data_IF_351336557797
#
_entry.id   IF_351336557797
#
_cell.length_a   1.000
_cell.length_b   1.000
_cell.length_c   1.000
_cell.angle_alpha   90.00
_cell.angle_beta   90.00
_cell.angle_gamma   90.00
#
_symmetry.space_group_name_H-M   'P 1'
#
loop_
_entity.id
_entity.type
_entity.pdbx_description
1 polymer ?
#
# COMPACT_ATOMS: atom_id res chain seq x y z
N UNK A 1 -0.44 9.74 20.62
CA UNK A 1 0.66 11.19 21.04
C UNK A 1 1.08 11.45 19.77
N UNK A 2 2.11 10.99 19.30
CA UNK A 2 2.91 12.16 17.67
C UNK A 2 2.10 12.36 16.69
N UNK A 3 0.70 11.85 16.73
CA UNK A 3 -0.49 12.42 15.60
C UNK A 3 -1.03 13.55 16.22
N UNK A 4 -1.44 13.68 17.48
CA UNK A 4 -1.78 14.56 18.23
C UNK A 4 -1.71 15.81 18.50
N UNK A 5 -0.59 15.77 18.60
CA UNK A 5 0.60 16.93 18.92
C UNK A 5 1.50 17.20 18.32
N UNK A 6 1.88 16.83 16.80
CA UNK A 6 2.58 17.48 16.01
C UNK A 6 1.92 17.23 15.06
N UNK A 7 0.58 16.69 14.26
CA UNK A 7 -0.14 16.85 12.92
C UNK A 7 -1.22 17.30 13.15
N UNK A 8 -2.18 17.32 13.93
CA UNK A 8 -3.42 17.39 14.09
C UNK A 8 -3.96 18.68 14.51
N UNK A 9 -2.65 19.75 15.48
CA UNK A 9 -2.73 21.10 15.13
C UNK A 9 -2.50 21.94 13.81
N UNK A 10 -2.08 21.45 13.00
CA UNK A 10 -2.24 21.70 11.61
C UNK A 10 -2.80 21.34 10.57
N UNK A 11 -3.55 20.13 11.11
CA UNK A 11 -4.79 19.23 10.08
C UNK A 11 -5.67 19.32 11.12
N UNK A 12 -6.43 19.75 11.68
CA UNK A 12 -7.38 19.63 13.14
C UNK A 12 -9.21 18.89 11.91
N UNK A 13 -8.91 19.33 11.17
CA UNK A 13 -10.52 18.79 9.75
C UNK A 13 -10.15 17.38 9.88
N UNK A 14 -9.29 16.52 10.55
CA UNK A 14 -9.54 14.99 10.17
C UNK A 14 -8.92 14.41 11.64
N UNK A 15 -9.66 13.40 12.28
CA UNK A 15 -9.09 12.76 13.39
C UNK A 15 -8.27 11.64 13.17
N UNK A 16 -7.60 11.00 14.15
CA UNK A 16 -6.42 10.04 13.51
C UNK A 16 -7.50 8.50 13.26
N UNK A 17 -8.81 8.30 13.48
CA UNK A 17 -9.54 7.44 13.10
C UNK A 17 -9.57 7.58 11.14
N UNK A 18 -9.53 8.66 10.52
CA UNK A 18 -9.15 8.97 9.02
C UNK A 18 -7.75 8.94 8.62
N UNK A 19 -7.03 9.03 9.74
CA UNK A 19 -5.36 8.74 8.96
C UNK A 19 -5.44 7.82 7.85
N UNK A 20 -6.01 7.26 7.72
CA UNK A 20 -5.80 5.90 7.01
C UNK A 20 -6.20 6.20 5.64
N UNK A 21 -6.71 7.29 5.48
CA UNK A 21 -7.37 7.86 4.02
C UNK A 21 -6.02 8.71 3.33
N UNK A 22 -4.78 9.18 4.42
CA UNK A 22 -3.53 10.04 3.71
C UNK A 22 -2.72 8.97 3.42
N UNK A 23 -2.56 8.12 4.32
CA UNK A 23 -1.52 6.55 3.83
C UNK A 23 -2.07 6.49 2.53
N UNK A 24 -3.47 5.90 2.58
CA UNK A 24 -4.24 5.22 1.17
C UNK A 24 -3.73 5.98 0.22
N UNK A 25 -4.21 7.66 0.04
CA UNK A 25 -3.90 8.51 -1.00
C UNK A 25 -2.16 8.41 -1.53
N UNK A 26 -0.88 8.15 -0.48
CA UNK A 26 0.42 8.14 -0.48
C UNK A 26 0.78 7.01 -1.32
N UNK A 27 0.18 6.01 -0.58
CA UNK A 27 0.33 4.53 -1.53
C UNK A 27 0.09 4.68 -3.08
N UNK A 28 -1.57 4.87 -3.31
CA UNK A 28 -1.80 5.67 -4.77
C UNK A 28 -0.96 6.20 -5.32
N UNK A 29 -0.20 7.47 -4.91
CA UNK A 29 0.52 8.53 -5.67
C UNK A 29 2.02 7.49 -5.58
N UNK A 30 2.20 6.66 -5.05
CA UNK A 30 3.65 6.03 -5.58
C UNK A 30 3.18 5.01 -6.35
N UNK A 31 2.16 3.82 -6.71
CA UNK A 31 2.05 3.28 -7.52
C UNK A 31 1.55 4.04 -8.75
N UNK A 32 0.58 5.18 -8.63
CA UNK A 32 0.91 5.62 -10.14
C UNK A 32 2.22 6.27 -10.32
N UNK A 33 3.12 6.88 -9.94
CA UNK A 33 4.46 7.04 -10.43
C UNK A 33 5.12 6.07 -10.90
N UNK A 34 4.62 4.94 -10.86
CA UNK A 34 5.46 3.57 -11.90
C UNK A 34 7.07 3.55 -11.40
N UNK A 35 7.41 4.15 -10.12
CA UNK A 35 9.02 4.73 -9.84
C UNK A 35 9.03 2.89 -8.81
N UNK A 36 9.89 2.07 -9.10
CA UNK A 36 10.70 1.49 -8.64
C UNK A 36 11.39 1.75 -7.00
N UNK A 37 11.85 2.28 -7.27
CA UNK A 37 12.19 3.42 -5.97
C UNK A 37 10.93 2.92 -4.31
N UNK A 38 9.93 3.27 -5.01
CA UNK A 38 8.66 3.36 -3.71
C UNK A 38 8.58 1.46 -3.29
N UNK A 39 9.12 0.47 -3.90
CA UNK A 39 8.83 -0.40 -3.71
C UNK A 39 8.83 -1.11 -1.89
N UNK A 40 10.21 -0.11 -1.15
CA UNK A 40 10.29 -0.62 0.14
C UNK A 40 9.69 0.31 0.79
N UNK A 41 9.35 1.47 0.75
CA UNK A 41 7.83 1.87 0.94
C UNK A 41 6.71 1.01 1.24
N UNK A 42 6.15 0.93 0.25
CA UNK A 42 4.70 0.21 0.05
C UNK A 42 4.98 -1.20 0.48
N UNK A 43 6.23 -1.83 0.58
CA UNK A 43 6.07 -3.13 1.64
C UNK A 43 6.17 -2.57 3.04
N UNK A 44 7.14 -2.06 3.58
CA UNK A 44 6.18 -1.31 4.92
C UNK A 44 4.89 -1.02 5.52
N UNK A 45 4.77 -0.33 4.13
CA UNK A 45 3.27 0.49 4.27
C UNK A 45 2.31 -1.20 4.32
N UNK A 46 2.33 -2.25 3.65
CA UNK A 46 1.67 -2.95 3.79
C UNK A 46 1.64 -4.06 5.13
N UNK A 47 3.55 -3.82 5.63
CA UNK A 47 3.33 -4.93 6.90
C UNK A 47 3.51 -4.27 7.88
N UNK A 48 3.29 -2.59 7.84
CA UNK A 48 3.08 -2.46 9.24
C UNK A 48 1.64 -1.13 9.53
N UNK A 49 0.79 -1.25 8.85
CA UNK A 49 -0.55 -0.67 9.14
C UNK A 49 -1.61 -2.28 9.38
N UNK A 50 -1.99 -1.45 10.61
CA UNK A 50 -3.45 -2.46 10.73
C UNK A 50 -4.46 -2.24 10.05
N UNK A 51 -4.54 -1.16 8.89
CA UNK A 51 -6.03 -0.97 8.01
C UNK A 51 -6.00 -1.67 6.68
N UNK A 52 -6.84 -2.22 6.43
CA UNK A 52 -6.76 -3.23 5.46
C UNK A 52 -6.95 -1.95 3.89
N UNK A 53 -7.38 -1.59 4.24
CA UNK A 53 -7.29 0.05 3.15
C UNK A 53 -6.34 0.25 3.04
N UNK A 54 -5.25 0.31 3.78
CA UNK A 54 -3.91 1.00 2.85
C UNK A 54 -3.47 -0.05 2.45
N UNK A 55 -2.97 -1.33 3.12
CA UNK A 55 -2.70 -2.75 2.80
C UNK A 55 -2.88 -3.31 1.34
N UNK A 56 -4.45 -3.10 1.07
CA UNK A 56 -4.62 -3.39 0.02
C UNK A 56 -4.59 -2.51 -1.15
N UNK A 57 -4.26 -0.94 -0.89
CA UNK A 57 -4.02 0.13 -1.87
C UNK A 57 -2.40 0.05 -2.35
N UNK A 58 -1.41 -0.23 -1.39
CA UNK A 58 -0.08 -0.72 -1.09
C UNK A 58 0.24 -2.27 -1.80
N UNK A 59 -0.60 -3.09 -2.09
CA UNK A 59 -0.66 -3.99 -3.02
C UNK A 59 -0.79 -3.90 -4.25
N UNK A 60 -2.49 -3.38 -4.55
CA UNK A 60 -2.76 -2.66 -5.74
C UNK A 60 -1.22 -1.58 -6.29
N UNK A 61 -0.79 -0.71 -5.24
CA UNK A 61 0.27 -0.17 -5.91
C UNK A 61 1.87 -0.90 -6.53
N UNK A 62 2.17 -2.07 -5.80
CA UNK A 62 2.86 -3.06 -6.10
C UNK A 62 2.95 -3.86 -7.61
N UNK A 63 1.20 -3.70 -7.41
CA UNK A 63 1.22 -4.49 -8.68
C UNK A 63 1.48 -3.90 -9.93
N UNK A 64 1.09 -2.56 -9.49
CA UNK A 64 0.75 -1.34 -11.00
C UNK A 64 2.81 -0.80 -11.35
N UNK A 65 3.26 -0.99 -10.14
CA UNK A 65 5.02 -0.94 -10.22
C UNK A 65 5.60 -1.57 -11.29
N UNK A 66 4.97 -2.84 -10.74
CA UNK A 66 5.80 -3.93 -11.23
C UNK A 66 6.73 -4.42 -11.15
N UNK A 67 7.43 -5.54 -12.07
CA UNK A 67 8.87 -5.47 -11.79
C UNK A 67 9.34 -6.84 -10.56
N UNK A 68 10.69 -7.49 -10.65
CA UNK A 68 10.81 -9.05 -9.73
C UNK A 68 10.57 -8.53 -8.75
N UNK A 69 11.15 -7.22 -8.11
CA UNK A 69 11.26 -6.75 -6.48
C UNK A 69 9.62 -6.96 -6.20
N UNK A 70 8.70 -6.24 -6.81
CA UNK A 70 7.36 -5.69 -6.41
C UNK A 70 6.46 -7.32 -6.18
N UNK A 71 7.08 -8.21 -7.59
CA UNK A 71 6.37 -9.40 -7.68
C UNK A 71 6.83 -10.18 -6.40
N UNK A 72 8.01 -10.06 -5.91
CA UNK A 72 8.85 -10.85 -4.94
C UNK A 72 7.52 -10.53 -3.43
N UNK A 73 7.73 -9.26 -3.58
CA UNK A 73 7.02 -8.56 -2.62
C UNK A 73 5.46 -9.05 -2.04
N UNK A 74 4.78 -9.36 -3.11
CA UNK A 74 3.42 -9.66 -3.00
C UNK A 74 3.08 -11.15 -2.89
N UNK A 75 4.17 -12.09 -3.22
CA UNK A 75 4.15 -12.93 -3.53
C UNK A 75 4.55 -13.52 -2.04
N UNK A 76 4.95 -12.75 -0.92
CA UNK A 76 5.28 -12.96 0.72
C UNK A 76 4.29 -12.11 0.84
N UNK A 77 3.20 -11.30 0.77
CA UNK A 77 1.84 -10.94 1.05
C UNK A 77 1.08 -12.12 1.34
N UNK A 78 0.69 -13.28 0.43
CA UNK A 78 -0.12 -14.33 0.64
C UNK A 78 -0.51 -14.86 1.75
N UNK A 79 1.06 -15.19 2.45
CA UNK A 79 0.35 -15.89 3.60
C UNK A 79 -0.06 -14.97 4.42
N UNK A 80 -0.17 -13.88 4.53
CA UNK A 80 -0.55 -12.94 5.60
C UNK A 80 -2.04 -12.20 5.59
N UNK A 81 -2.20 -12.38 3.90
CA UNK A 81 -3.38 -11.48 4.07
C UNK A 81 -5.06 -12.94 3.49
N UNK A 82 -6.04 -12.50 3.90
CA UNK A 82 -6.94 -12.81 4.12
C UNK A 82 -8.48 -12.21 3.48
N UNK A 83 -9.24 -13.14 3.07
CA UNK A 83 -10.70 -12.22 2.90
C UNK A 83 -10.13 -11.36 1.76
N UNK A 84 -10.95 -10.12 1.40
CA UNK A 84 -10.44 -8.49 0.27
C UNK A 84 -9.43 -8.55 0.25
N UNK A 85 -8.61 -8.41 1.53
CA UNK A 85 -7.19 -8.47 1.47
C UNK A 85 -6.47 -9.40 0.25
N UNK A 86 -6.48 -10.42 0.46
CA UNK A 86 -6.05 -11.47 -0.12
C UNK A 86 -6.10 -11.46 -1.36
N UNK A 87 -7.40 -11.18 -2.00
CA UNK A 87 -8.30 -10.77 -3.26
C UNK A 87 -6.96 -9.52 -3.71
N UNK A 88 -7.56 -8.52 -3.27
CA UNK A 88 -6.59 -7.29 -3.53
C UNK A 88 -4.53 -7.81 -3.99
N UNK A 89 -4.18 -8.60 -3.18
CA UNK A 89 -2.89 -9.21 -3.67
C UNK A 89 -3.20 -9.70 -4.99
N UNK A 90 -3.93 -10.63 -4.79
CA UNK A 90 -3.92 -11.64 -5.64
C UNK A 90 -4.06 -11.20 -7.12
N UNK A 91 -5.08 -10.20 -7.19
CA UNK A 91 -5.14 -9.10 -8.60
C UNK A 91 -4.05 -8.73 -8.79
N UNK A 92 -3.71 -7.88 -8.05
CA UNK A 92 -2.16 -7.13 -7.99
C UNK A 92 -0.96 -7.95 -8.48
N UNK A 93 -0.55 -9.45 -8.33
CA UNK A 93 -0.16 -10.40 -8.86
C UNK A 93 -0.24 -10.94 -10.78
N UNK A 94 -1.65 -10.29 -10.67
CA UNK A 94 -2.18 -10.43 -11.95
C UNK A 94 -1.59 -9.37 -13.13
N UNK A 95 -1.83 -8.23 -12.32
CA UNK A 95 -1.40 -6.80 -12.90
C UNK A 95 -0.05 -6.54 -12.96
N UNK A 96 0.84 -7.19 -12.09
CA UNK A 96 2.13 -7.70 -12.41
C UNK A 96 2.84 -8.47 -13.25
N UNK A 97 2.08 -9.69 -13.60
CA UNK A 97 2.32 -10.41 -14.59
C UNK A 97 2.28 -9.66 -16.27
N UNK A 98 1.01 -9.10 -15.83
CA UNK A 98 1.08 -8.18 -17.34
C UNK A 98 2.09 -7.50 -18.23
N UNK A 99 2.50 -6.62 -17.19
CA UNK A 99 3.25 -5.63 -17.53
C UNK A 99 4.94 -6.56 -17.52
N UNK A 100 5.07 -7.31 -18.11
CA UNK A 100 6.18 -7.91 -18.68
C UNK A 100 6.19 -8.03 -20.81
N UNK A 101 4.62 -7.71 -20.98
CA UNK A 101 4.63 -7.50 -22.71
C UNK A 101 5.17 -6.55 -22.92
#
# INVERSE_FOLDING_TARGET
>A
EYFETRVWPHMFYMSYDDVWRWKMNVARVMGNSLDERYVADLVTAFSENGDDRVRGMAAWALGRIGGSAARKALEGFLPGAAGDLREEVEAALEVCAEGYR
#
